data_IF_346132655859
#
_entry.id   IF_346132655859
#
_cell.length_a   1.000
_cell.length_b   1.000
_cell.length_c   1.000
_cell.angle_alpha   90.00
_cell.angle_beta   90.00
_cell.angle_gamma   90.00
#
_symmetry.space_group_name_H-M   'P 1'
#
loop_
_entity.id
_entity.type
_entity.pdbx_description
1 polymer ?
#
# COMPACT_ATOMS: atom_id res chain seq x y z
N UNK A 1 -21.38 -3.80 46.81
CA UNK A 1 -19.46 -3.47 45.89
C UNK A 1 -20.09 -3.44 44.55
N UNK A 2 -19.70 -1.93 44.13
CA UNK A 2 -19.91 -2.03 42.60
C UNK A 2 -18.48 -2.48 41.99
N UNK A 3 -18.57 -3.71 41.00
CA UNK A 3 -17.41 -3.77 40.38
C UNK A 3 -17.38 -2.68 39.30
N UNK A 4 -16.48 -1.99 39.52
CA UNK A 4 -16.03 -1.38 38.31
C UNK A 4 -15.71 -2.35 37.07
N UNK A 5 -16.16 -1.52 35.99
CA UNK A 5 -16.08 -3.03 34.64
C UNK A 5 -14.51 -2.00 33.90
N UNK A 6 -13.68 -3.07 33.75
CA UNK A 6 -12.35 -2.67 33.33
C UNK A 6 -12.53 -1.78 32.15
N UNK A 7 -12.39 -0.75 31.83
CA UNK A 7 -11.77 0.19 30.72
C UNK A 7 -10.71 -0.79 29.74
N UNK A 8 -11.55 -1.34 28.70
CA UNK A 8 -10.77 -2.17 27.65
C UNK A 8 -10.02 -0.46 26.57
N UNK A 9 -9.04 -1.11 26.14
CA UNK A 9 -8.32 0.13 24.78
C UNK A 9 -8.01 -0.71 24.09
N UNK A 10 -8.48 -0.72 22.83
CA UNK A 10 -7.44 -1.03 21.64
C UNK A 10 -7.28 0.06 21.07
N UNK A 11 -6.03 -0.30 20.14
CA UNK A 11 -5.30 0.63 19.66
C UNK A 11 -5.21 -0.30 18.29
N UNK A 12 -5.37 0.25 16.81
CA UNK A 12 -4.50 -0.51 15.54
C UNK A 12 -2.89 -0.41 15.73
N UNK A 13 -2.23 -1.61 15.56
CA UNK A 13 -0.83 -1.07 15.36
C UNK A 13 -0.13 -1.24 13.65
N UNK A 14 -1.10 -1.95 13.07
CA UNK A 14 -1.11 -2.46 11.80
C UNK A 14 -2.20 -2.86 10.69
N UNK A 15 -2.58 -2.24 9.63
CA UNK A 15 -3.08 -2.67 8.76
C UNK A 15 -2.60 -3.09 7.63
N UNK A 16 -2.62 -4.64 7.17
CA UNK A 16 -2.35 -4.81 5.84
C UNK A 16 -3.37 -5.10 5.20
N UNK A 17 -3.48 -4.50 3.58
CA UNK A 17 -4.38 -4.95 2.65
C UNK A 17 -4.05 -4.67 1.37
N UNK A 18 -4.82 -5.43 0.37
CA UNK A 18 -4.18 -5.97 -0.85
C UNK A 18 -5.27 -4.40 -1.56
N UNK A 19 -4.88 -4.07 -3.08
CA UNK A 19 -5.41 -3.15 -3.93
C UNK A 19 -5.36 -3.76 -5.46
N UNK A 20 -5.90 -3.77 -6.31
CA UNK A 20 -6.22 -4.56 -7.48
C UNK A 20 -6.38 -3.18 -8.48
N UNK A 21 -5.68 -3.26 -9.61
CA UNK A 21 -5.63 -2.30 -10.51
C UNK A 21 -6.45 -2.44 -11.31
N UNK A 22 -6.54 -3.71 -11.45
CA UNK A 22 -6.99 -4.35 -12.88
C UNK A 22 -6.83 -4.64 -14.22
N UNK A 23 -5.37 -4.18 -14.05
CA UNK A 23 -4.62 -3.68 -15.15
C UNK A 23 -3.03 -4.50 -14.86
N UNK A 24 -2.26 -4.82 -15.74
CA UNK A 24 -0.95 -4.97 -16.10
C UNK A 24 -0.05 -3.90 -15.66
N UNK A 25 1.14 -3.80 -15.16
CA UNK A 25 2.32 -3.10 -14.78
C UNK A 25 3.09 -2.92 -15.31
N UNK A 26 3.97 -2.17 -15.92
CA UNK A 26 5.48 -2.52 -16.04
C UNK A 26 6.58 -1.95 -14.89
N UNK A 27 6.80 -2.88 -14.20
CA UNK A 27 7.73 -2.40 -13.22
C UNK A 27 9.40 -2.13 -13.49
N UNK A 28 9.61 -2.05 -14.41
CA UNK A 28 10.71 -1.65 -14.91
C UNK A 28 10.87 0.09 -15.57
N UNK A 29 9.36 -0.08 -15.76
CA UNK A 29 9.46 1.79 -16.46
C UNK A 29 9.00 2.34 -15.04
N UNK A 30 8.44 1.70 -14.05
CA UNK A 30 8.17 2.38 -12.49
C UNK A 30 9.80 2.47 -11.94
N UNK A 31 10.56 1.59 -11.99
CA UNK A 31 12.15 1.79 -11.34
C UNK A 31 12.63 2.36 -12.61
N UNK A 32 12.69 2.87 -13.77
CA UNK A 32 12.94 3.40 -14.29
C UNK A 32 13.07 5.10 -14.26
N UNK A 33 11.50 5.18 -13.70
CA UNK A 33 10.78 6.53 -13.39
C UNK A 33 10.91 7.39 -12.35
N UNK A 34 11.13 6.53 -11.32
CA UNK A 34 11.14 6.51 -9.49
C UNK A 34 12.20 6.17 -8.90
N UNK A 35 13.26 6.64 -8.70
CA UNK A 35 15.12 6.26 -8.51
C UNK A 35 14.45 5.86 -7.05
N UNK A 36 13.89 6.41 -6.10
CA UNK A 36 13.66 5.74 -4.88
C UNK A 36 12.61 4.92 -4.18
N UNK A 37 12.47 3.97 -5.70
CA UNK A 37 11.90 2.13 -5.52
C UNK A 37 13.06 1.26 -5.78
N UNK A 38 12.73 -0.09 -5.00
CA UNK A 38 13.72 -0.70 -5.04
C UNK A 38 13.08 -2.27 -5.76
N UNK A 39 13.53 -2.72 -6.97
CA UNK A 39 12.94 -3.95 -7.54
C UNK A 39 14.25 -4.68 -8.28
N UNK A 40 14.49 -6.06 -8.00
CA UNK A 40 14.96 -6.77 -8.25
C UNK A 40 14.54 -7.90 -8.55
N UNK A 41 14.10 -8.75 -9.54
CA UNK A 41 13.01 -9.86 -9.89
C UNK A 41 13.70 -10.99 -9.13
N UNK A 42 15.12 -10.94 -9.19
CA UNK A 42 15.79 -12.77 -9.22
C UNK A 42 15.61 -12.51 -7.31
N UNK A 43 15.45 -11.59 -6.81
CA UNK A 43 15.43 -11.46 -5.00
C UNK A 43 13.70 -11.29 -4.86
N UNK A 44 12.84 -10.92 -5.42
CA UNK A 44 11.77 -10.56 -5.05
C UNK A 44 10.84 -10.18 -5.88
N UNK A 45 9.61 -10.71 -6.35
CA UNK A 45 8.89 -10.91 -7.65
C UNK A 45 8.02 -9.29 -8.01
N UNK A 46 7.98 -8.72 -6.57
CA UNK A 46 7.31 -7.08 -6.56
C UNK A 46 8.41 -6.18 -6.44
N UNK A 47 7.84 -4.90 -6.84
CA UNK A 47 8.54 -3.64 -6.73
C UNK A 47 8.29 -2.96 -5.22
N UNK A 48 9.05 -2.69 -4.47
CA UNK A 48 9.00 -2.43 -2.87
C UNK A 48 8.93 -0.92 -3.03
N UNK A 49 8.08 -0.26 -2.91
CA UNK A 49 7.35 1.36 -2.94
C UNK A 49 7.57 1.59 -1.45
N UNK A 50 8.40 2.92 -1.00
CA UNK A 50 8.08 3.21 0.77
C UNK A 50 7.61 5.06 0.45
N UNK A 51 6.53 5.11 0.90
CA UNK A 51 5.49 6.15 1.22
C UNK A 51 6.46 6.45 3.17
N UNK A 52 6.78 8.26 3.07
CA UNK A 52 6.93 8.62 4.15
C UNK A 52 5.80 8.78 4.97
N UNK A 53 5.16 9.55 4.30
CA UNK A 53 3.68 10.40 5.10
C UNK A 53 2.71 10.16 3.93
N UNK A 54 1.48 9.37 4.63
CA UNK A 54 1.80 8.31 5.65
C UNK A 54 2.79 7.15 5.63
N UNK A 55 3.51 7.25 6.83
CA UNK A 55 4.44 5.65 6.35
C UNK A 55 3.71 4.14 6.49
N UNK A 56 4.08 4.34 5.19
CA UNK A 56 3.70 2.71 4.71
C UNK A 56 4.84 1.87 3.83
N UNK A 57 4.81 0.86 3.38
CA UNK A 57 5.62 0.12 2.47
C UNK A 57 4.29 -0.58 1.52
N UNK A 58 4.05 -0.23 0.07
CA UNK A 58 3.43 -0.93 -0.65
C UNK A 58 4.41 -2.13 -1.29
N UNK A 59 4.09 -3.13 -1.89
CA UNK A 59 4.56 -4.39 -2.57
C UNK A 59 3.78 -3.98 -3.81
N UNK A 60 3.94 -3.59 -5.33
CA UNK A 60 3.55 -3.93 -6.17
C UNK A 60 3.78 -4.82 -7.56
N UNK A 61 2.85 -5.45 -7.71
CA UNK A 61 3.40 -6.67 -8.94
C UNK A 61 3.21 -6.52 -9.98
N UNK A 62 3.55 -6.78 -10.87
CA UNK A 62 3.22 -6.64 -12.24
C UNK A 62 1.72 -7.11 -13.15
N UNK A 63 0.86 -7.41 -12.22
CA UNK A 63 -0.39 -8.48 -12.23
C UNK A 63 -1.72 -7.09 -11.90
N UNK A 64 -0.93 -5.52 -11.52
CA UNK A 64 -1.35 -4.71 -10.64
C UNK A 64 -2.11 -4.77 -9.24
N UNK A 65 -1.81 -5.72 -9.07
CA UNK A 65 -1.95 -6.15 -7.40
C UNK A 65 -1.09 -5.23 -6.90
N UNK A 66 -1.18 -4.84 -5.44
CA UNK A 66 -0.36 -3.79 -4.42
C UNK A 66 -0.73 -4.87 -3.28
N UNK A 67 0.27 -4.87 -2.70
CA UNK A 67 0.04 -4.92 -0.77
C UNK A 67 0.39 -3.74 -0.14
N UNK A 68 -0.37 -3.77 0.54
CA UNK A 68 0.01 -2.28 1.42
C UNK A 68 -0.27 -2.70 3.32
N UNK A 69 0.65 -2.36 3.79
CA UNK A 69 1.08 -2.43 5.00
C UNK A 69 1.97 -1.30 5.82
N UNK A 70 1.73 -0.97 7.44
CA UNK A 70 1.82 -0.13 8.08
C UNK A 70 0.86 1.02 8.37
N UNK A 71 -0.06 0.81 7.69
CA UNK A 71 -1.00 1.97 8.02
C UNK A 71 -1.78 1.87 9.25
N UNK A 72 -1.93 2.96 10.30
CA UNK A 72 -2.12 2.42 11.60
C UNK A 72 -4.48 3.05 11.48
N UNK A 73 -4.25 3.53 10.41
CA UNK A 73 -5.77 3.73 10.91
C UNK A 73 -6.23 3.66 8.47
N UNK A 74 -7.38 2.99 9.19
CA UNK A 74 -8.26 3.15 7.24
C UNK A 74 -8.04 4.12 6.68
N UNK A 75 -8.27 5.56 6.78
CA UNK A 75 -8.00 6.69 6.41
C UNK A 75 -6.49 6.79 6.07
N UNK A 76 -5.46 6.69 6.84
CA UNK A 76 -4.10 6.77 6.57
C UNK A 76 -4.05 5.63 5.30
N UNK A 77 -4.70 4.34 5.44
CA UNK A 77 -4.28 3.38 4.28
C UNK A 77 -5.01 3.91 2.89
N UNK A 78 -5.99 4.65 2.99
CA UNK A 78 -6.77 5.33 1.62
C UNK A 78 -6.19 6.45 1.37
N UNK A 79 -5.40 7.34 1.92
CA UNK A 79 -4.47 8.20 1.35
C UNK A 79 -3.22 8.05 1.04
N UNK A 80 -2.42 6.45 1.74
CA UNK A 80 -1.39 6.12 1.43
C UNK A 80 -2.05 5.76 -0.01
N UNK A 81 -2.46 4.70 -0.33
CA UNK A 81 -3.23 3.81 -1.73
C UNK A 81 -3.10 5.31 -2.81
N UNK A 82 -3.95 6.41 -2.77
CA UNK A 82 -4.12 7.31 -3.21
C UNK A 82 -3.07 8.06 -3.45
N UNK A 83 -2.10 8.48 -2.97
CA UNK A 83 -1.16 9.05 -3.44
C UNK A 83 0.04 8.35 -3.78
N UNK A 84 0.26 6.88 -3.79
CA UNK A 84 1.01 5.76 -4.48
C UNK A 84 0.47 6.08 -5.71
N UNK A 85 -0.75 5.85 -5.65
CA UNK A 85 -1.20 5.88 -7.60
C UNK A 85 -1.24 6.96 -8.06
N UNK A 86 -0.92 8.47 -7.39
CA UNK A 86 -0.67 9.94 -7.62
C UNK A 86 0.77 10.28 -8.15
N UNK A 87 1.53 9.47 -7.54
CA UNK A 87 3.20 9.42 -7.82
C UNK A 87 3.16 8.51 -9.31
N UNK A 88 3.02 7.59 -9.12
CA UNK A 88 2.36 6.36 -10.59
C UNK A 88 2.14 7.36 -11.63
N UNK A 89 1.33 7.96 -12.01
CA UNK A 89 0.45 8.86 -12.77
C UNK A 89 1.43 9.95 -13.11
N UNK A 90 1.96 11.09 -12.48
CA UNK A 90 2.81 12.00 -11.80
C UNK A 90 3.86 11.84 -12.39
N UNK A 91 4.69 10.60 -12.69
CA UNK A 91 5.82 9.61 -13.43
C UNK A 91 5.50 9.28 -14.54
N UNK A 92 4.59 9.47 -15.47
CA UNK A 92 4.27 8.84 -16.59
C UNK A 92 3.21 7.55 -16.63
N UNK A 93 3.18 6.49 -15.67
CA UNK A 93 2.63 5.33 -15.26
C UNK A 93 1.16 5.30 -15.85
N UNK A 94 1.05 4.84 -16.67
CA UNK A 94 -0.79 4.74 -17.13
C UNK A 94 -1.47 3.67 -16.11
N UNK A 95 -2.24 4.40 -15.14
CA UNK A 95 -3.26 3.60 -13.81
C UNK A 95 -4.69 4.03 -14.67
N UNK A 96 -5.08 3.16 -14.76
CA UNK A 96 -6.47 3.53 -15.69
C UNK A 96 -7.92 2.93 -14.94
N UNK A 97 -7.15 1.71 -14.82
CA UNK A 97 -8.29 1.09 -13.27
C UNK A 97 -8.48 1.73 -12.00
N UNK A 98 -9.71 1.25 -11.62
CA UNK A 98 -10.22 1.83 -10.30
C UNK A 98 -9.78 1.48 -9.24
N UNK A 99 -8.90 1.57 -8.37
CA UNK A 99 -8.33 0.83 -6.84
C UNK A 99 -9.51 -0.13 -6.39
N UNK A 100 -9.61 -1.37 -6.13
CA UNK A 100 -10.06 -2.02 -5.45
C UNK A 100 -9.39 -2.54 -4.12
N UNK A 101 -9.95 -2.10 -3.01
CA UNK A 101 -9.04 -1.92 -1.41
C UNK A 101 -9.63 -2.82 -0.60
N UNK A 102 -8.97 -4.12 -0.45
CA UNK A 102 -9.67 -5.06 0.98
C UNK A 102 -8.51 -5.21 1.50
N UNK A 103 -9.10 -4.86 3.39
CA UNK A 103 -8.25 -5.22 4.40
C UNK A 103 -8.14 -6.54 4.46
N UNK A 104 -7.39 -7.43 4.72
CA UNK A 104 -6.55 -8.59 5.16
C UNK A 104 -6.36 -8.98 6.26
N UNK A 105 -5.81 -8.06 6.85
CA UNK A 105 -5.31 -8.29 8.51
C UNK A 105 -5.41 -6.79 9.32
N UNK A 106 -5.81 -6.54 10.30
CA UNK A 106 -5.34 -5.70 11.66
C UNK A 106 -4.59 -6.21 12.62
N UNK A 107 -3.93 -5.81 12.94
CA UNK A 107 -3.22 -5.94 14.07
C UNK A 107 -3.55 -4.80 14.96
#
# INVERSE_FOLDING_TARGET
MFMRTPRISVKIENIVSTVTLEQRIDLHAIERAIPAVEYNPEQFPGLVFRLERPRVTALIFSSGKMVVTGAKSVDNLKRAVKKIIRVLKENGIIVTGRPKVQIQNIV
#
